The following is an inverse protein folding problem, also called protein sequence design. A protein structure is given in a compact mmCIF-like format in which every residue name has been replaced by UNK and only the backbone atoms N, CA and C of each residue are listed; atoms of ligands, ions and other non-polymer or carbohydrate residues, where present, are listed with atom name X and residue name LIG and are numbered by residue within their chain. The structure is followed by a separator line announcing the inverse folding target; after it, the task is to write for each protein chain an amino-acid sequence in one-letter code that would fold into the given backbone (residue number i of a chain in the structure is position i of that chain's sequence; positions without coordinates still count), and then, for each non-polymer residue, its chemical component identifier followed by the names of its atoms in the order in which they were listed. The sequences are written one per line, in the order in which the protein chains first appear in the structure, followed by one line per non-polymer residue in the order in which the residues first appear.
data_IF_663774571687
#
_entry.id   IF_663774571687
#
_cell.length_a   1.000
_cell.length_b   1.000
_cell.length_c   1.000
_cell.angle_alpha   90.00
_cell.angle_beta   90.00
_cell.angle_gamma   90.00
#
_symmetry.space_group_name_H-M   'P 1'
#
loop_
_entity.id
_entity.type
_entity.pdbx_description
1 polymer ?
#
# COMPACT_ATOMS: atom_id res chain seq x y z
N UNK A 1 4.96 19.46 -10.96
CA UNK A 1 3.80 19.66 -9.84
C UNK A 1 2.36 20.45 -10.57
N UNK A 2 2.31 20.82 -11.61
CA UNK A 2 1.37 21.43 -12.30
C UNK A 2 0.01 19.95 -12.83
N UNK A 3 0.65 18.87 -13.24
CA UNK A 3 -0.03 17.67 -13.45
C UNK A 3 -0.35 17.08 -12.37
N UNK A 4 0.05 17.28 -11.28
CA UNK A 4 -0.58 16.46 -10.12
C UNK A 4 -1.78 17.44 -9.48
N UNK A 5 -2.26 18.55 -9.49
CA UNK A 5 -3.00 19.31 -9.36
C UNK A 5 -4.01 19.03 -10.25
N UNK A 6 -3.84 19.00 -11.79
CA UNK A 6 -4.86 18.75 -12.82
C UNK A 6 -5.53 17.13 -12.62
N UNK A 7 -4.55 16.22 -11.70
CA UNK A 7 -5.33 14.61 -11.87
C UNK A 7 -6.15 14.93 -10.24
N UNK A 8 -5.69 15.57 -9.40
CA UNK A 8 -6.74 15.75 -8.14
C UNK A 8 -7.65 16.72 -8.56
N UNK A 9 -7.22 17.96 -9.09
CA UNK A 9 -8.88 18.63 -9.98
C UNK A 9 -9.79 17.78 -10.45
N UNK A 10 -9.39 17.03 -11.53
CA UNK A 10 -10.03 15.57 -12.20
C UNK A 10 -10.62 15.21 -11.17
N UNK A 11 -9.90 14.39 -10.23
CA UNK A 11 -10.61 13.53 -9.43
C UNK A 11 -11.58 13.81 -8.19
N UNK A 12 -11.62 15.11 -7.70
CA UNK A 12 -12.41 15.91 -6.82
C UNK A 12 -13.46 16.13 -7.65
N UNK A 13 -13.31 16.59 -9.09
CA UNK A 13 -14.76 16.58 -9.72
C UNK A 13 -15.22 15.18 -10.36
N UNK A 14 -14.36 14.52 -10.47
CA UNK A 14 -15.31 12.99 -11.47
C UNK A 14 -15.68 12.21 -10.68
N UNK A 15 -14.42 11.70 -9.26
CA UNK A 15 -14.88 10.61 -8.31
C UNK A 15 -14.42 11.18 -7.30
N UNK A 16 -15.22 11.99 -6.44
CA UNK A 16 -14.55 12.69 -5.50
C UNK A 16 -14.62 11.97 -3.56
N UNK A 17 -15.05 10.54 -4.07
CA UNK A 17 -15.10 9.23 -3.31
C UNK A 17 -13.28 8.88 -3.05
N UNK A 18 -12.69 9.05 -4.37
CA UNK A 18 -11.36 8.36 -4.32
C UNK A 18 -10.46 9.78 -3.91
N UNK A 19 -10.80 10.83 -3.98
CA UNK A 19 -10.08 11.93 -4.30
C UNK A 19 -10.21 11.93 -2.34
N UNK A 20 -10.74 11.77 -1.73
CA UNK A 20 -10.63 11.47 -0.07
C UNK A 20 -9.65 10.03 0.46
N UNK A 21 -9.71 9.48 -0.07
CA UNK A 21 -8.79 8.15 0.43
C UNK A 21 -7.44 8.56 0.18
N UNK A 22 -7.04 7.83 1.24
CA UNK A 22 -5.27 7.60 1.60
C UNK A 22 -5.12 7.52 0.89
N UNK A 23 -3.80 7.47 0.16
CA UNK A 23 -3.10 6.81 -0.39
C UNK A 23 -2.35 5.44 -0.04
N UNK A 24 -2.93 4.58 0.70
CA UNK A 24 -2.33 3.51 1.39
C UNK A 24 -2.60 2.25 0.49
N UNK A 25 -1.48 1.39 0.15
CA UNK A 25 -0.54 0.38 -0.43
C UNK A 25 -2.16 -0.60 -0.28
N UNK A 26 -3.14 -1.13 -0.70
CA UNK A 26 -3.91 -2.28 -0.48
C UNK A 26 -3.67 -3.57 0.31
N UNK A 27 -2.57 -3.61 -0.22
CA UNK A 27 -1.65 -4.72 -0.05
C UNK A 27 -0.02 -5.05 0.61
N UNK A 28 -0.19 -5.60 1.58
CA UNK A 28 1.06 -5.19 2.22
C UNK A 28 1.76 -6.59 2.16
N UNK A 29 2.91 -7.20 2.06
CA UNK A 29 3.68 -8.67 2.40
C UNK A 29 3.40 -8.41 3.58
N UNK A 30 3.82 -9.65 4.84
CA UNK A 30 3.76 -9.40 5.89
C UNK A 30 5.13 -9.32 6.69
N UNK A 31 5.98 -8.71 7.55
CA UNK A 31 7.39 -8.99 7.99
C UNK A 31 7.77 -10.68 8.01
N UNK A 32 8.97 -10.04 6.75
CA UNK A 32 10.04 -12.09 6.81
C UNK A 32 8.77 -12.51 5.80
N UNK A 33 7.99 -12.25 4.99
CA UNK A 33 7.49 -13.31 4.31
C UNK A 33 8.48 -13.93 2.94
N UNK A 34 9.15 -13.01 2.68
CA UNK A 34 10.04 -13.09 1.64
C UNK A 34 11.62 -13.65 2.47
N UNK A 35 11.69 -13.66 3.81
CA UNK A 35 12.87 -14.36 4.22
C UNK A 35 12.73 -15.84 4.58
N UNK A 36 11.69 -16.31 4.73
CA UNK A 36 11.92 -17.60 5.21
C UNK A 36 11.68 -18.29 3.47
N UNK A 37 11.60 -17.85 2.48
CA UNK A 37 10.79 -18.34 1.26
C UNK A 37 11.75 -19.56 0.58
N UNK A 38 13.20 -19.20 0.74
CA UNK A 38 14.27 -20.60 0.51
C UNK A 38 14.10 -21.53 1.06
N UNK A 39 14.01 -21.67 2.49
CA UNK A 39 13.56 -22.64 3.09
C UNK A 39 12.40 -23.24 2.88
N UNK A 40 11.19 -22.33 2.81
CA UNK A 40 10.08 -23.30 2.72
C UNK A 40 9.72 -23.98 1.52
N UNK A 41 10.74 -23.34 0.27
CA UNK A 41 10.86 -24.12 -1.41
C UNK A 41 11.81 -25.27 -0.53
N UNK A 42 12.53 -25.42 0.05
CA UNK A 42 13.56 -26.34 0.17
C UNK A 42 12.89 -27.54 1.05
N UNK A 43 12.20 -27.41 1.81
CA UNK A 43 10.53 -28.23 2.55
C UNK A 43 10.23 -28.78 1.73
N UNK A 44 9.55 -28.31 0.70
CA UNK A 44 8.45 -28.78 -0.35
C UNK A 44 9.18 -29.99 -1.40
N UNK A 45 10.42 -29.47 -1.51
CA UNK A 45 11.56 -30.32 -2.35
C UNK A 45 11.81 -31.50 -1.14
N UNK A 46 11.75 -32.20 -0.45
CA UNK A 46 11.95 -33.50 0.93
C UNK A 46 10.76 -34.05 0.06
N UNK A 47 11.10 -35.76 -0.04
CA UNK A 47 9.83 -36.37 -0.41
C UNK A 47 9.02 -36.68 0.76
N UNK A 48 9.83 -36.58 2.15
CA UNK A 48 9.11 -37.11 3.35
C UNK A 48 7.92 -35.91 3.57
N UNK A 49 7.63 -35.30 2.71
CA UNK A 49 6.32 -33.87 3.67
C UNK A 49 5.95 -33.73 2.34
N UNK A 50 5.28 -34.83 1.67
CA UNK A 50 4.21 -34.62 0.25
C UNK A 50 3.20 -34.01 0.43
N UNK A 51 2.55 -34.37 1.81
CA UNK A 51 1.17 -33.28 2.37
C UNK A 51 1.54 -32.65 3.65
N UNK A 52 2.10 -31.31 3.25
CA UNK A 52 2.35 -30.22 4.12
C UNK A 52 2.05 -28.56 3.55
N UNK A 53 0.33 -28.48 3.16
CA UNK A 53 0.13 -27.40 3.68
C UNK A 53 0.35 -26.80 4.80
N UNK A 54 1.00 -25.36 4.49
CA UNK A 54 1.66 -25.01 5.58
C UNK A 54 0.06 -24.41 6.49
N UNK A 55 0.14 -25.51 7.77
CA UNK A 55 -0.63 -25.18 9.01
C UNK A 55 -0.95 -24.01 9.55
N UNK A 56 0.24 -23.04 9.56
CA UNK A 56 -0.15 -21.58 9.55
C UNK A 56 -0.19 -20.72 8.86
N UNK A 57 -1.68 -20.66 7.75
CA UNK A 57 -1.95 -19.80 6.99
C UNK A 57 -3.40 -19.52 7.43
N UNK A 58 -3.57 -18.11 7.03
CA UNK A 58 -4.94 -17.61 7.70
C UNK A 58 -5.35 -17.99 6.23
N UNK A 59 -6.24 -18.87 6.21
CA UNK A 59 -6.90 -19.88 5.22
C UNK A 59 -8.19 -18.88 4.63
N UNK A 60 -8.42 -17.76 4.17
CA UNK A 60 -9.53 -17.27 3.71
C UNK A 60 -10.32 -18.23 3.79
N UNK A 61 -10.25 -19.99 3.20
CA UNK A 61 -10.82 -20.15 2.18
C UNK A 61 -10.49 -21.69 3.04
N UNK A 62 -11.61 -22.42 3.81
CA UNK A 62 -12.12 -23.60 4.44
C UNK A 62 -13.21 -24.26 4.02
N UNK A 63 -13.05 -25.76 3.65
CA UNK A 63 -13.80 -26.60 3.23
C UNK A 63 -14.65 -27.30 4.65
N UNK A 64 -15.64 -27.19 4.28
CA UNK A 64 -16.55 -27.80 6.21
C UNK A 64 -16.26 -28.83 6.22
N UNK A 65 -16.01 -29.04 7.62
CA UNK A 65 -15.42 -30.64 7.90
C UNK A 65 -17.04 -31.50 7.14
N UNK A 66 -16.89 -32.71 6.84
CA UNK A 66 -17.94 -33.31 6.24
C UNK A 66 -18.14 -33.10 4.77
N UNK A 67 -18.22 -32.19 3.98
CA UNK A 67 -18.00 -31.67 2.87
C UNK A 67 -17.70 -32.97 1.57
N UNK A 68 -16.55 -33.41 1.89
CA UNK A 68 -16.32 -34.29 1.15
C UNK A 68 -16.62 -35.74 1.30
N UNK A 69 -16.86 -35.92 2.72
CA UNK A 69 -17.79 -37.22 2.86
C UNK A 69 -19.11 -37.42 1.80
N UNK A 70 -19.93 -36.03 2.00
CA UNK A 70 -21.33 -36.23 1.11
C UNK A 70 -21.07 -35.69 0.13
N UNK A 71 -19.66 -35.51 -0.76
CA UNK A 71 -19.84 -35.47 -2.12
C UNK A 71 -20.03 -36.36 -2.86
N UNK A 72 -19.09 -37.42 -2.80
CA UNK A 72 -19.90 -38.83 -3.62
C UNK A 72 -20.98 -38.99 -4.27
N UNK A 73 -21.95 -39.25 -2.79
CA UNK A 73 -23.39 -39.38 -2.98
C UNK A 73 -24.35 -38.39 -3.32
N UNK A 74 -23.91 -37.28 -3.05
CA UNK A 74 -24.34 -35.49 -3.98
C UNK A 74 -23.55 -35.73 -5.57
N UNK A 75 -22.70 -36.40 -5.73
CA UNK A 75 -22.84 -36.48 -7.45
C UNK A 75 -23.59 -37.95 -7.78
N UNK A 76 -23.46 -38.92 -7.19
CA UNK A 76 -24.19 -39.97 -7.57
C UNK A 76 -25.74 -39.83 -7.69
N UNK A 77 -26.37 -38.86 -6.75
CA UNK A 77 -28.02 -38.14 -6.66
C UNK A 77 -28.08 -37.50 -8.14
N UNK A 78 -27.28 -36.32 -8.02
CA UNK A 78 -26.84 -35.73 -9.60
C UNK A 78 -27.02 -35.92 -10.67
N UNK A 79 -26.07 -37.56 -11.00
CA UNK A 79 -25.99 -38.28 -11.90
C UNK A 79 -27.67 -38.91 -12.38
N UNK A 80 -28.00 -39.47 -11.56
CA UNK A 80 -29.29 -40.62 -11.64
C UNK A 80 -30.27 -38.93 -12.09
N UNK A 81 -30.64 -37.92 -11.73
CA UNK A 81 -31.49 -37.39 -11.57
C UNK A 81 -31.66 -36.39 -12.81
N UNK A 82 -29.88 -36.45 -13.75
CA UNK A 82 -29.99 -36.38 -14.87
C UNK A 82 -30.29 -37.13 -15.97
N UNK A 83 -30.60 -38.55 -15.60
CA UNK A 83 -30.34 -39.79 -17.05
C UNK A 83 -32.24 -39.63 -17.17
N UNK A 84 -32.92 -38.88 -16.68
CA UNK A 84 -34.37 -38.76 -16.86
C UNK A 84 -35.50 -37.48 -16.84
N UNK A 85 -34.60 -36.69 -16.61
CA UNK A 85 -35.47 -35.41 -16.73
C UNK A 85 -35.78 -34.25 -18.30
N UNK A 86 -36.45 -34.14 -18.46
CA UNK A 86 -36.78 -32.86 -19.76
C UNK A 86 -35.79 -31.74 -19.36
N UNK A 87 -35.41 -31.33 -20.83
CA UNK A 87 -34.03 -30.44 -20.60
C UNK A 87 -34.40 -29.35 -19.93
N UNK A 88 -35.54 -28.68 -20.04
CA UNK A 88 -36.11 -27.67 -19.06
C UNK A 88 -35.81 -27.79 -17.64
N UNK A 89 -36.29 -29.38 -16.68
CA UNK A 89 -35.77 -29.66 -15.58
C UNK A 89 -34.49 -29.78 -15.37
N UNK A 90 -33.56 -29.95 -16.01
CA UNK A 90 -31.98 -30.36 -16.46
C UNK A 90 -31.64 -29.03 -16.05
N UNK A 91 -32.08 -27.99 -16.88
CA UNK A 91 -31.43 -26.35 -16.61
C UNK A 91 -31.80 -25.66 -15.11
N UNK A 92 -33.24 -26.53 -14.54
CA UNK A 92 -33.46 -26.08 -13.68
C UNK A 92 -32.61 -26.57 -12.15
N UNK A 93 -32.16 -27.78 -12.10
CA UNK A 93 -31.24 -28.52 -11.44
C UNK A 93 -29.68 -28.01 -11.51
N UNK A 94 -29.03 -28.29 -12.54
CA UNK A 94 -27.88 -27.20 -12.61
C UNK A 94 -27.83 -26.46 -12.63
N UNK A 95 -28.82 -25.34 -12.86
CA UNK A 95 -28.58 -23.91 -13.33
C UNK A 95 -30.26 -23.17 -12.70
N UNK A 96 -30.91 -23.00 -11.42
CA UNK A 96 -31.66 -22.48 -11.10
C UNK A 96 -32.06 -21.03 -11.80
N UNK A 97 -30.71 -20.10 -11.59
CA UNK A 97 -30.95 -19.00 -12.58
C UNK A 97 -31.22 -19.27 -13.99
N UNK A 98 -30.19 -19.91 -14.31
CA UNK A 98 -30.67 -19.76 -16.24
C UNK A 98 -31.82 -19.88 -16.45
N UNK A 99 -32.32 -21.49 -15.78
CA UNK A 99 -33.32 -22.23 -15.83
C UNK A 99 -35.17 -21.61 -15.66
N UNK A 100 -34.69 -19.82 -15.13
CA UNK A 100 -35.88 -18.91 -14.56
C UNK A 100 -35.74 -17.39 -15.76
N UNK A 101 -34.70 -17.97 -16.18
CA UNK A 101 -34.07 -16.48 -17.54
C UNK A 101 -35.00 -16.92 -18.59
N UNK A 102 -35.56 -15.48 -18.89
CA UNK A 102 -36.62 -15.67 -20.02
C UNK A 102 -35.21 -15.53 -21.22
N UNK A 103 -36.01 -17.12 -22.29
CA UNK A 103 -34.74 -17.40 -23.51
C UNK A 103 -35.36 -16.24 -24.43
N UNK A 104 -35.38 -15.32 -24.03
CA UNK A 104 -35.51 -13.79 -25.34
C UNK A 104 -34.32 -13.48 -25.65
N UNK A 105 -34.25 -13.21 -27.01
CA UNK A 105 -32.84 -12.63 -27.82
C UNK A 105 -33.29 -11.55 -27.89
N UNK A 106 -32.05 -10.34 -27.63
CA UNK A 106 -31.99 -9.19 -27.17
C UNK A 106 -32.36 -8.79 -29.47
N UNK A 107 -32.39 -9.70 -29.56
CA UNK A 107 -32.73 -9.09 -31.38
C UNK A 107 -33.37 -10.15 -31.92
N UNK A 108 -34.21 -9.71 -31.76
CA UNK A 108 -35.82 -10.56 -32.58
C UNK A 108 -36.09 -9.39 -34.36
N UNK A 109 -36.29 -9.82 -35.40
CA UNK A 109 -36.69 -8.93 -36.77
C UNK A 109 -38.03 -8.65 -36.75
N UNK A 110 -38.17 -7.17 -36.76
CA UNK A 110 -39.69 -6.71 -36.77
C UNK A 110 -40.22 -7.60 -37.65
N UNK A 111 -42.09 -7.97 -37.24
CA UNK A 111 -42.58 -8.43 -38.25
C UNK A 111 -43.10 -8.01 -39.40
N UNK A 112 -43.13 -8.31 -40.53
CA UNK A 112 -43.45 -8.09 -41.90
C UNK A 112 -41.74 -7.71 -42.81
N UNK A 113 -40.24 -7.66 -41.78
CA UNK A 113 -39.39 -6.94 -42.65
C UNK A 113 -39.21 -7.03 -43.36
N UNK A 114 -39.32 -8.77 -44.35
CA UNK A 114 -38.88 -9.17 -45.51
C UNK A 114 -40.25 -8.96 -46.74
N UNK A 115 -41.16 -9.04 -45.55
CA UNK A 115 -42.41 -8.71 -46.69
C UNK A 115 -42.52 -7.19 -47.37
N UNK A 116 -41.97 -6.42 -46.47
CA UNK A 116 -41.89 -4.84 -47.10
C UNK A 116 -40.43 -4.67 -47.73
N UNK A 117 -39.52 -5.46 -47.96
CA UNK A 117 -38.41 -5.69 -48.24
C UNK A 117 -38.27 -5.26 -49.95
N UNK A 118 -39.27 -6.03 -50.33
CA UNK A 118 -39.44 -6.02 -51.84
C UNK A 118 -39.63 -4.15 -52.48
N UNK A 119 -40.90 -3.86 -51.82
CA UNK A 119 -40.71 -2.52 -52.09
C UNK A 119 -40.07 -1.14 -51.82
N UNK A 120 -39.23 -1.26 -50.47
CA UNK A 120 -38.33 -0.67 -50.20
C UNK A 120 -37.06 -0.69 -51.26
N UNK A 121 -37.00 -1.65 -51.50
CA UNK A 121 -35.74 -2.17 -52.55
C UNK A 121 -36.28 -0.95 -54.04
N UNK A 122 -37.11 -1.20 -54.21
CA UNK A 122 -38.06 -1.08 -55.62
C UNK A 122 -37.93 0.62 -55.12
N UNK A 123 -37.84 1.36 -54.13
CA UNK A 123 -38.49 2.81 -54.38
C UNK A 123 -37.20 3.12 -53.65
N UNK A 124 -35.87 2.59 -53.49
CA UNK A 124 -34.61 2.87 -52.85
C UNK A 124 -34.15 3.12 -54.27
N UNK A 125 -34.25 1.95 -55.21
CA UNK A 125 -33.65 2.28 -56.70
C UNK A 125 -34.76 3.47 -57.73
N UNK A 126 -35.71 3.14 -57.32
CA UNK A 126 -36.17 4.39 -57.89
C UNK A 126 -35.81 6.31 -57.48
N UNK A 127 -35.63 6.58 -56.18
CA UNK A 127 -34.64 7.76 -55.53
C UNK A 127 -33.64 7.75 -56.17
N UNK A 128 -32.60 6.35 -56.32
CA UNK A 128 -31.48 6.18 -57.25
C UNK A 128 -31.22 6.86 -58.37
N UNK A 129 -31.82 6.27 -59.18
CA UNK A 129 -32.60 6.79 -60.45
C UNK A 129 -32.84 8.48 -60.39
N UNK A 130 -33.39 8.87 -60.03
CA UNK A 130 -34.24 10.30 -59.58
C UNK A 130 -32.94 11.21 -59.63
N UNK A 131 -32.35 10.89 -58.11
CA UNK A 131 -30.72 11.81 -58.39
C UNK A 131 -30.16 11.27 -59.29
N UNK A 132 -29.70 10.34 -59.75
CA UNK A 132 -28.54 10.06 -60.85
C UNK A 132 -28.98 11.23 -62.12
N UNK A 133 -29.95 11.09 -62.21
CA UNK A 133 -30.74 12.21 -63.58
C UNK A 133 -30.68 13.43 -63.29
N UNK A 134 -31.16 13.35 -61.97
CA UNK A 134 -30.53 15.40 -61.22
C UNK A 134 -29.19 15.29 -61.09
N UNK A 135 -28.08 14.58 -60.47
CA UNK A 135 -26.92 14.69 -60.99
C UNK A 135 -26.29 14.69 -62.09
N UNK A 136 -26.99 14.12 -62.93
CA UNK A 136 -26.67 14.74 -64.47
C UNK A 136 -26.88 15.96 -65.06
N UNK A 137 -28.05 16.46 -64.51
CA UNK A 137 -28.38 17.73 -64.72
C UNK A 137 -28.13 19.26 -63.58
N UNK A 138 -26.44 18.55 -62.72
CA UNK A 138 -26.37 19.70 -62.28
C UNK A 138 -25.69 20.46 -62.34
N UNK A 139 -25.89 22.11 -62.09
CA UNK A 139 -24.88 23.52 -62.90
C UNK A 139 -24.10 22.56 -62.24
N UNK A 140 -22.99 23.55 -63.62
CA UNK A 140 -21.53 23.76 -63.39
C UNK A 140 -20.87 24.01 -62.42
N UNK A 141 -21.36 24.88 -61.47
CA UNK A 141 -20.63 24.78 -59.94
C UNK A 141 -20.85 23.67 -59.21
N UNK A 142 -21.33 22.23 -59.51
CA UNK A 142 -21.43 21.01 -58.57
C UNK A 142 -19.96 20.48 -58.68
N UNK A 143 -20.27 20.82 -59.90
CA UNK A 143 -19.20 19.92 -60.81
C UNK A 143 -17.75 20.40 -60.57
N UNK A 144 -16.92 21.47 -60.23
CA UNK A 144 -16.16 21.99 -59.80
C UNK A 144 -15.61 21.40 -58.15
N UNK A 145 -16.68 21.16 -57.54
CA UNK A 145 -16.88 20.48 -55.91
C UNK A 145 -16.18 19.39 -56.44
N UNK A 146 -16.64 18.18 -57.16
CA UNK A 146 -16.79 16.98 -57.20
C UNK A 146 -15.08 16.76 -57.27
N UNK A 147 -13.83 17.74 -58.03
CA UNK A 147 -12.79 17.82 -58.29
C UNK A 147 -11.46 17.74 -56.70
N UNK A 148 -12.41 18.88 -56.18
CA UNK A 148 -12.16 19.12 -54.66
C UNK A 148 -12.14 18.00 -53.79
N UNK A 149 -10.74 17.17 -53.60
CA UNK A 149 -10.83 15.95 -52.52
C UNK A 149 -10.30 16.51 -51.09
N UNK A 150 -11.33 16.81 -50.23
CA UNK A 150 -10.88 17.62 -49.40
C UNK A 150 -9.82 17.13 -48.61
N UNK A 151 -9.35 15.76 -47.92
CA UNK A 151 -8.96 15.29 -47.43
C UNK A 151 -7.28 14.65 -48.12
N UNK A 152 -6.60 14.95 -48.66
CA UNK A 152 -5.33 14.98 -49.03
C UNK A 152 -4.18 15.18 -47.42
N UNK A 153 -3.32 14.23 -47.54
CA UNK A 153 -2.58 14.98 -46.48
C UNK A 153 -1.22 15.05 -47.22
N UNK A 154 0.09 15.88 -46.65
CA UNK A 154 0.47 16.94 -47.03
C UNK A 154 1.89 15.83 -47.63
N UNK A 155 2.57 15.80 -48.65
CA UNK A 155 3.72 15.02 -49.04
C UNK A 155 4.61 15.43 -47.83
N UNK A 156 5.46 14.48 -47.55
CA UNK A 156 6.20 14.09 -46.21
C UNK A 156 5.53 14.22 -44.97
N UNK A 157 4.40 14.31 -44.89
CA UNK A 157 3.82 13.51 -43.52
C UNK A 157 4.02 12.81 -42.67
N UNK A 158 4.24 11.64 -43.55
CA UNK A 158 4.29 10.23 -42.05
C UNK A 158 5.69 10.38 -42.13
N UNK A 159 6.88 10.95 -43.17
CA UNK A 159 8.58 10.76 -43.18
C UNK A 159 8.23 11.78 -41.91
N UNK A 160 8.00 13.09 -41.84
CA UNK A 160 8.50 14.04 -40.97
C UNK A 160 7.93 13.37 -39.26
N UNK A 161 6.95 12.91 -39.48
CA UNK A 161 6.01 12.09 -37.80
C UNK A 161 6.86 11.79 -37.29
N UNK A 162 7.59 10.57 -37.29
CA UNK A 162 8.55 10.09 -36.25
C UNK A 162 9.48 11.31 -35.79
N UNK A 163 10.38 12.05 -36.47
CA UNK A 163 11.20 13.22 -36.00
C UNK A 163 10.57 14.47 -35.12
N UNK A 164 9.39 14.41 -35.36
CA UNK A 164 8.39 16.16 -34.88
C UNK A 164 8.03 14.92 -33.23
N UNK A 165 7.79 13.64 -33.65
CA UNK A 165 7.44 13.15 -31.83
C UNK A 165 8.68 12.83 -30.97
N UNK A 166 9.50 12.26 -31.67
CA UNK A 166 10.47 12.52 -31.09
C UNK A 166 11.26 13.96 -30.49
N UNK A 167 11.45 14.69 -31.24
CA UNK A 167 11.84 16.28 -30.78
C UNK A 167 10.82 16.22 -29.41
N UNK A 168 9.27 16.73 -29.59
CA UNK A 168 8.50 17.05 -28.56
C UNK A 168 8.52 16.08 -27.73
N UNK A 169 9.10 14.39 -27.30
CA UNK A 169 9.40 13.65 -26.33
C UNK A 169 10.47 14.47 -25.62
N UNK A 170 11.53 14.36 -26.47
CA UNK A 170 12.83 15.34 -25.67
C UNK A 170 12.66 16.68 -25.07
N UNK A 171 11.65 17.21 -26.07
CA UNK A 171 11.45 18.82 -25.57
C UNK A 171 10.77 18.70 -23.87
N UNK A 172 9.62 17.62 -23.47
CA UNK A 172 9.14 17.50 -22.27
C UNK A 172 10.57 17.33 -21.06
N UNK A 173 11.06 18.56 -20.39
CA UNK A 173 12.30 18.22 -19.44
C UNK A 173 11.76 17.85 -18.38
N UNK A 174 13.26 17.34 -17.62
CA UNK A 174 12.79 16.89 -16.28
C UNK A 174 12.75 17.32 -15.32
N UNK A 175 11.42 16.33 -14.73
CA UNK A 175 10.02 17.39 -13.53
C UNK A 175 11.28 17.81 -12.81
N UNK A 176 10.83 19.32 -12.29
CA UNK A 176 11.65 20.33 -11.36
C UNK A 176 11.34 19.16 -9.50
N UNK A 177 12.33 18.60 -9.24
CA UNK A 177 12.64 18.12 -7.92
C UNK A 177 12.21 19.27 -6.85
N UNK A 178 11.47 18.65 -6.23
CA UNK A 178 11.19 20.11 -5.19
C UNK A 178 11.47 18.66 -4.05
N UNK A 179 12.43 19.58 -3.19
CA UNK A 179 12.62 18.74 -1.50
C UNK A 179 11.87 19.32 -0.83
N UNK A 180 11.28 18.31 0.41
CA UNK A 180 10.54 18.65 0.95
C UNK A 180 10.80 18.87 1.86
N UNK A 181 10.83 19.96 3.23
CA UNK A 181 11.27 19.73 4.59
C UNK A 181 10.18 19.70 5.41
N UNK A 182 9.77 18.12 5.93
CA UNK A 182 8.69 17.92 6.61
C UNK A 182 9.61 17.82 8.23
N UNK A 183 10.78 17.54 8.38
CA UNK A 183 11.56 17.49 9.60
C UNK A 183 11.01 18.47 11.00
N UNK A 184 11.20 19.71 10.62
CA UNK A 184 11.11 20.68 11.21
C UNK A 184 9.74 21.48 12.12
N UNK A 185 8.81 20.90 11.31
CA UNK A 185 6.76 20.70 12.21
C UNK A 185 6.74 19.53 12.75
N UNK A 186 7.26 18.85 12.44
CA UNK A 186 6.99 17.42 13.38
C UNK A 186 7.95 17.13 15.15
N UNK A 187 8.70 17.69 14.81
CA UNK A 187 10.02 18.46 16.06
C UNK A 187 8.79 18.73 17.29
N UNK A 188 8.43 20.00 16.83
CA UNK A 188 7.29 20.74 17.55
C UNK A 188 6.40 19.80 18.29
N UNK A 189 5.77 19.02 17.48
CA UNK A 189 4.44 18.09 18.43
C UNK A 189 5.44 17.03 19.10
N UNK A 190 6.75 16.53 18.87
CA UNK A 190 7.38 15.27 19.34
C UNK A 190 7.78 16.16 20.94
N UNK A 191 8.33 17.30 20.90
CA UNK A 191 8.43 18.09 21.93
C UNK A 191 7.64 18.18 23.26
N UNK A 192 6.24 18.50 22.58
CA UNK A 192 5.22 18.54 23.18
C UNK A 192 4.50 17.85 23.60
N UNK A 193 4.95 16.70 23.44
CA UNK A 193 4.05 14.99 23.53
C UNK A 193 4.95 14.29 24.58
N UNK A 194 6.43 14.74 24.51
CA UNK A 194 7.09 14.08 25.40
C UNK A 194 7.33 15.10 27.09
N UNK A 195 7.08 16.77 26.86
CA UNK A 195 6.35 17.62 27.96
C UNK A 195 4.50 16.86 28.54
N UNK A 196 4.55 16.41 28.07
CA UNK A 196 2.82 16.04 28.14
C UNK A 196 2.82 14.51 29.29
N UNK A 197 3.65 13.87 28.23
CA UNK A 197 4.25 12.61 28.63
C UNK A 197 4.66 12.58 30.19
N UNK A 198 5.63 13.31 30.38
CA UNK A 198 6.43 13.92 31.73
C UNK A 198 5.76 14.42 33.05
N UNK A 199 4.79 14.71 32.56
CA UNK A 199 3.64 15.50 33.50
C UNK A 199 2.51 14.20 33.86
N UNK A 200 2.59 13.56 32.61
CA UNK A 200 1.24 12.87 33.41
C UNK A 200 1.75 11.27 34.08
N UNK A 201 3.26 10.95 33.63
CA UNK A 201 3.94 10.14 35.05
C UNK A 201 4.28 10.69 35.86
N UNK A 202 4.67 11.91 35.89
CA UNK A 202 5.02 12.95 37.44
C UNK A 202 3.42 12.67 38.49
N UNK A 203 2.52 13.41 38.01
CA UNK A 203 1.00 12.96 38.37
C UNK A 203 0.97 11.66 39.08
N UNK A 204 1.11 10.58 38.24
CA UNK A 204 1.01 9.06 38.15
C UNK A 204 1.77 8.89 39.63
N UNK A 205 3.20 9.39 39.52
CA UNK A 205 4.36 8.66 40.48
C UNK A 205 3.84 9.34 42.12
N UNK A 206 3.74 11.04 42.00
CA UNK A 206 3.29 11.38 42.91
C UNK A 206 1.82 10.93 43.68
N UNK A 207 0.81 10.33 43.06
CA UNK A 207 -0.17 9.69 43.68
C UNK A 207 0.46 8.15 44.21
N UNK A 208 1.50 7.15 43.45
CA UNK A 208 1.56 6.12 43.61
C UNK A 208 2.91 6.02 44.80
N UNK A 209 3.19 7.17 45.31
CA UNK A 209 4.10 7.69 46.68
C UNK A 209 3.31 7.77 47.83
N UNK A 210 3.38 6.30 48.71
CA UNK A 210 3.22 6.27 49.41
C UNK A 210 4.91 6.33 50.00
N UNK A 211 5.34 6.34 50.98
CA UNK A 211 6.98 6.23 50.81
C UNK A 211 7.78 4.61 51.76
N UNK A 212 7.69 4.67 50.69
CA UNK A 212 8.38 3.00 50.91
C UNK A 212 9.97 3.46 51.38
N UNK A 213 10.84 3.04 52.27
CA UNK A 213 11.45 3.15 53.11
C UNK A 213 12.77 2.65 52.65
N UNK A 214 13.78 3.82 52.42
CA UNK A 214 15.30 3.58 51.79
C UNK A 214 16.19 1.97 52.53
N UNK A 215 14.99 1.53 53.12
CA UNK A 215 15.94 -0.03 53.33
C UNK A 215 15.65 -1.21 52.74
N UNK A 216 15.05 -1.09 51.37
CA UNK A 216 15.08 -1.77 50.49
C UNK A 216 15.84 -2.03 48.82
N UNK A 217 16.55 -1.36 49.21
CA UNK A 217 17.84 -1.35 47.72
C UNK A 217 18.50 -2.27 48.81
N UNK A 218 19.04 -3.57 48.09
CA UNK A 218 19.49 -4.49 48.34
C UNK A 218 20.57 -4.30 47.99
N UNK A 219 22.06 -4.43 48.77
CA UNK A 219 23.45 -4.37 47.54
C UNK A 219 23.27 -5.26 46.57
N UNK A 220 22.85 -6.17 46.12
CA UNK A 220 22.89 -6.67 45.18
C UNK A 220 22.37 -6.00 43.94
N UNK A 221 21.20 -4.93 44.23
CA UNK A 221 20.70 -4.19 43.17
C UNK A 221 21.36 -2.77 42.72
N UNK A 222 22.65 -2.98 43.67
CA UNK A 222 23.70 -1.65 43.65
C UNK A 222 24.96 -2.76 43.17
N UNK A 223 24.53 -3.40 43.01
CA UNK A 223 26.23 -4.38 42.78
C UNK A 223 25.84 -4.39 41.04
N UNK A 224 24.87 -4.86 40.66
CA UNK A 224 23.90 -4.89 39.41
C UNK A 224 24.07 -3.66 38.57
N UNK A 225 23.62 -2.30 39.08
CA UNK A 225 23.66 -0.77 38.45
C UNK A 225 25.15 -0.50 38.37
N UNK A 226 26.29 -1.45 39.15
CA UNK A 226 27.38 -0.66 38.92
C UNK A 226 28.41 -1.92 37.54
N UNK A 227 27.69 -2.84 37.64
CA UNK A 227 28.29 -3.73 36.53
C UNK A 227 27.72 -2.89 35.24
N UNK A 228 26.46 -3.05 35.33
CA UNK A 228 25.76 -2.51 33.91
C UNK A 228 26.20 -1.22 33.43
N UNK A 229 27.48 -0.30 34.32
CA UNK A 229 27.45 0.25 33.78
C UNK A 229 28.82 0.53 33.22
N UNK A 230 29.71 -1.14 33.58
CA UNK A 230 31.21 -0.90 32.99
C UNK A 230 30.75 -1.26 31.32
N UNK A 231 32.09 -0.32 30.76
CA UNK A 231 31.89 -0.10 29.27
C UNK A 231 32.02 -1.95 28.80
N UNK A 232 31.44 -2.09 27.81
CA UNK A 232 32.00 -3.32 27.04
C UNK A 232 33.25 -3.29 25.85
N UNK A 233 33.88 -3.65 26.38
CA UNK A 233 34.99 -3.90 25.65
C UNK A 233 35.23 -5.08 24.40
N UNK A 234 34.72 -4.96 23.47
CA UNK A 234 34.65 -6.36 22.42
C UNK A 234 36.45 -6.84 22.45
N UNK A 235 36.97 -7.78 22.62
CA UNK A 235 38.13 -8.64 22.88
C UNK A 235 39.13 -8.99 21.78
N UNK A 236 39.63 -7.94 21.09
CA UNK A 236 40.41 -7.51 19.66
C UNK A 236 41.40 -6.54 19.61
N UNK A 237 41.62 -5.76 20.59
CA UNK A 237 42.72 -4.87 20.53
C UNK A 237 42.93 -4.20 22.18
N UNK A 238 43.56 -5.92 22.91
CA UNK A 238 43.97 -5.74 23.63
C UNK A 238 45.66 -5.06 23.70
N UNK A 239 45.20 -3.50 24.33
CA UNK A 239 46.56 -2.94 24.23
C UNK A 239 45.90 -1.78 25.18
N UNK A 240 46.42 -1.34 26.51
CA UNK A 240 46.09 -0.68 28.07
C UNK A 240 45.05 -0.32 28.35
N UNK A 241 44.26 -2.22 29.04
CA UNK A 241 43.53 -2.19 30.27
C UNK A 241 44.84 -1.48 31.37
N UNK A 242 45.01 -0.49 31.86
CA UNK A 242 45.33 0.37 32.98
C UNK A 242 44.38 -0.72 34.27
N UNK A 243 45.02 -1.80 34.94
CA UNK A 243 44.50 -2.03 36.26
C UNK A 243 45.04 -1.01 36.80
N UNK A 244 43.75 -0.17 37.53
CA UNK A 244 43.20 0.80 38.56
C UNK A 244 43.57 0.27 39.66
N UNK A 245 44.77 0.21 40.65
CA UNK A 245 44.40 -0.56 41.98
C UNK A 245 44.21 0.76 42.57
N UNK A 246 43.88 0.98 43.75
CA UNK A 246 43.40 1.09 45.08
C UNK A 246 44.61 2.42 45.48
N UNK A 247 45.69 2.23 45.37
CA UNK A 247 46.53 2.87 45.28
C UNK A 247 46.63 4.14 44.64
N UNK A 248 46.63 4.00 43.00
CA UNK A 248 46.63 4.73 42.28
C UNK A 248 45.69 5.91 42.11
N UNK A 249 44.35 5.05 42.66
CA UNK A 249 43.18 6.15 43.04
C UNK A 249 43.33 7.22 43.75
N UNK A 250 44.26 6.17 45.01
CA UNK A 250 44.56 7.40 45.87
C UNK A 250 45.94 8.37 45.83
N UNK A 251 46.47 8.38 44.79
CA UNK A 251 47.35 9.10 43.99
C UNK A 251 46.59 10.13 43.53
N UNK A 252 45.92 9.53 42.55
CA UNK A 252 44.72 10.52 41.85
C UNK A 252 43.71 11.68 42.65
N UNK A 253 43.22 11.21 43.75
CA UNK A 253 42.42 11.99 44.66
C UNK A 253 43.85 12.74 45.60
N UNK A 254 45.00 12.40 45.57
CA UNK A 254 46.19 13.01 46.50
C UNK A 254 46.46 14.60 46.12
N UNK A 255 46.27 15.14 44.97
CA UNK A 255 46.29 16.55 44.40
C UNK A 255 44.61 17.17 45.03
N UNK A 256 43.63 16.40 45.42
CA UNK A 256 42.12 17.18 45.58
C UNK A 256 42.41 17.31 47.02
N UNK A 257 42.47 18.99 47.41
CA UNK A 257 42.81 18.74 49.24
C UNK A 257 41.19 18.71 49.57
N UNK A 258 41.05 18.56 51.10
CA UNK A 258 39.97 18.23 51.87
C UNK A 258 38.67 19.67 51.66
N UNK A 259 39.52 21.03 51.57
CA UNK A 259 39.05 22.22 51.62
C UNK A 259 38.04 22.01 49.76
N UNK A 260 38.30 21.45 49.25
CA UNK A 260 38.03 22.02 47.75
C UNK A 260 36.80 20.52 47.87
N UNK A 261 36.52 19.52 48.36
CA UNK A 261 35.79 18.13 48.57
C UNK A 261 34.70 19.08 49.09
N UNK A 262 34.96 19.90 50.29
CA UNK A 262 34.37 20.56 51.20
C UNK A 262 33.30 21.60 50.51
N UNK A 263 34.24 22.67 49.48
CA UNK A 263 33.70 23.27 48.60
C UNK A 263 32.39 23.11 47.56
N UNK A 264 32.99 21.54 47.18
CA UNK A 264 32.08 21.13 46.15
C UNK A 264 30.63 20.38 46.84
N UNK A 265 30.79 20.13 47.85
CA UNK A 265 29.89 19.60 49.11
C UNK A 265 28.65 21.08 49.31
N UNK A 266 29.10 21.74 49.40
CA UNK A 266 28.58 22.70 49.98
C UNK A 266 27.93 23.44 48.51
N UNK A 267 28.60 23.46 47.31
CA UNK A 267 27.94 23.60 46.07
C UNK A 267 26.86 22.68 45.25
N UNK A 268 26.87 21.69 45.53
CA UNK A 268 25.90 20.48 45.48
C UNK A 268 25.26 20.39 46.13
N UNK A 269 24.95 20.20 47.65
CA UNK A 269 24.35 20.04 48.59
C UNK A 269 23.23 21.40 49.80
N UNK A 270 23.45 22.94 49.13
CA UNK A 270 22.97 23.82 49.36
C UNK A 270 22.94 24.02 50.71
N UNK A 271 23.65 23.75 51.40
CA UNK A 271 23.79 23.95 52.61
C UNK A 271 24.83 24.60 53.41
N UNK A 272 25.35 26.25 53.74
CA UNK A 272 26.28 26.55 54.21
C UNK A 272 26.65 26.46 55.74
N UNK A 273 27.41 25.55 56.22
CA UNK A 273 27.51 25.24 57.61
C UNK A 273 28.77 26.36 58.47
N UNK A 274 29.21 27.58 57.94
CA UNK A 274 29.83 28.53 57.77
C UNK A 274 28.83 29.83 59.09
N UNK A 275 27.83 29.63 59.80
CA UNK A 275 27.29 30.49 60.55
C UNK A 275 26.94 30.17 61.67
N UNK A 276 28.06 29.92 62.67
CA UNK A 276 27.33 30.49 64.36
C UNK A 276 29.07 29.70 64.66
N UNK A 277 29.67 31.13 65.37
CA UNK A 277 30.72 31.24 66.01
C UNK A 277 30.97 32.47 66.42
N UNK A 278 30.03 33.15 67.81
CA UNK A 278 30.15 33.79 68.66
C UNK A 278 30.97 32.84 69.88
#
# INVERSE_FOLDING_TARGET
MENRNHILDELINEYPALANMESVMPYSVPPGYFAGFPEFMLELVKPEHSSVLPTNKIIHYFVPSGYLDTLPDRMLNEAKAMDGASIDEELQVLSPLLGKLNKSTPYSLPAGYFDELPSNIADGAKAIALVNEELENLSAMMMDLKSKQPFKVPVDYFTMFPAKMLAKAKEQRQAKVVSMNFGKKLMRYAAAAVVAGLVLTAGWLYRSNSPASLEQVSDAELQEYVEAQRPIVDDENAAATFDIDAADVKEMLAEVTDEELQRYVEQESGVNINSTTN
#
